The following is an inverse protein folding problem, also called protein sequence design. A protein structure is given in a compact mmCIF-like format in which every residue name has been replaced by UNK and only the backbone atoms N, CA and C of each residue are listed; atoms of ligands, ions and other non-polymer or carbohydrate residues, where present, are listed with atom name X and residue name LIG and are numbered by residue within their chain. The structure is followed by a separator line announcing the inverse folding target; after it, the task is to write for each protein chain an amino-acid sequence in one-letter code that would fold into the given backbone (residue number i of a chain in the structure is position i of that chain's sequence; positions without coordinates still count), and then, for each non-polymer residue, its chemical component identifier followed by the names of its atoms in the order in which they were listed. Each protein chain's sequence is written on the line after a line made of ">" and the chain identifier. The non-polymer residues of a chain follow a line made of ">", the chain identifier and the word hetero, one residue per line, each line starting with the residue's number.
data_IF_043267920399
#
_entry.id   IF_043267920399
#
_cell.length_a   1.000
_cell.length_b   1.000
_cell.length_c   1.000
_cell.angle_alpha   90.00
_cell.angle_beta   90.00
_cell.angle_gamma   90.00
#
_symmetry.space_group_name_H-M   'P 1'
#
loop_
_entity.id
_entity.type
_entity.pdbx_description
1 polymer ?
#
# COMPACT_ATOMS: atom_id res chain seq x y z
N UNK A 1 16.21 50.68 -2.43
CA UNK A 1 15.55 49.76 -3.47
C UNK A 1 15.55 48.89 -4.01
N UNK A 2 16.85 49.30 -4.83
CA UNK A 2 17.54 47.73 -6.02
C UNK A 2 18.03 46.45 -5.08
N UNK A 3 18.24 46.24 -3.75
CA UNK A 3 18.72 45.22 -2.99
C UNK A 3 17.69 44.61 -2.31
N UNK A 4 16.59 45.37 -1.96
CA UNK A 4 15.20 44.45 -1.93
C UNK A 4 14.59 43.45 -3.20
N UNK A 5 14.82 44.29 -4.25
CA UNK A 5 14.35 43.68 -5.52
C UNK A 5 15.14 42.63 -5.85
N UNK A 6 16.28 42.63 -5.69
CA UNK A 6 17.26 41.46 -5.85
C UNK A 6 17.09 39.98 -4.78
N UNK A 7 16.35 40.42 -3.87
CA UNK A 7 16.23 40.12 -2.66
C UNK A 7 14.82 38.88 -3.02
N UNK A 8 13.89 40.25 -3.33
CA UNK A 8 12.67 39.51 -3.87
C UNK A 8 12.89 38.04 -4.89
N UNK A 9 13.54 38.68 -5.84
CA UNK A 9 14.04 38.05 -7.55
C UNK A 9 14.58 36.63 -6.92
N UNK A 10 15.41 36.29 -6.13
CA UNK A 10 16.14 35.48 -5.58
C UNK A 10 15.21 34.28 -5.08
N UNK A 11 14.35 35.18 -4.15
CA UNK A 11 13.51 34.32 -3.48
C UNK A 11 12.57 33.80 -4.13
N UNK A 12 11.91 34.67 -4.99
CA UNK A 12 11.33 33.63 -5.85
C UNK A 12 11.40 32.58 -7.09
N UNK A 13 12.72 33.27 -7.34
CA UNK A 13 13.59 31.74 -8.02
C UNK A 13 13.77 30.49 -7.14
N UNK A 14 13.55 30.68 -6.01
CA UNK A 14 13.38 29.20 -4.96
C UNK A 14 12.52 29.09 -4.71
N UNK A 15 11.53 29.71 -4.55
CA UNK A 15 10.06 29.76 -5.00
C UNK A 15 9.62 28.56 -5.71
N UNK A 16 10.13 28.90 -7.43
CA UNK A 16 9.58 28.19 -8.04
C UNK A 16 10.67 26.71 -8.47
N UNK A 17 11.28 26.86 -7.53
CA UNK A 17 12.00 25.16 -7.92
C UNK A 17 11.64 24.41 -6.92
N UNK A 18 11.01 25.12 -5.84
CA UNK A 18 10.28 23.58 -5.34
C UNK A 18 9.23 23.06 -6.02
N UNK A 19 9.13 22.15 -6.76
CA UNK A 19 8.09 21.12 -7.22
C UNK A 19 8.18 20.68 -5.75
N UNK A 20 7.11 20.83 -4.91
CA UNK A 20 6.46 19.91 -4.05
C UNK A 20 6.32 18.72 -4.42
N UNK A 21 7.44 17.70 -3.78
CA UNK A 21 7.69 16.52 -3.86
C UNK A 21 6.24 15.96 -3.25
N UNK A 22 5.28 15.73 -3.54
CA UNK A 22 4.03 14.88 -3.78
C UNK A 22 4.32 13.68 -3.30
N UNK A 23 5.74 12.99 -2.97
CA UNK A 23 6.20 11.16 -2.80
C UNK A 23 6.16 11.04 -1.46
N UNK A 24 6.01 9.99 -1.81
CA UNK A 24 5.17 9.62 -0.13
C UNK A 24 6.46 9.02 -0.18
N UNK A 25 6.48 8.87 1.32
CA UNK A 25 7.61 8.07 2.07
C UNK A 25 7.35 7.42 2.93
N UNK A 26 7.58 5.84 2.69
CA UNK A 26 8.49 4.93 2.00
C UNK A 26 7.94 4.82 0.46
N UNK A 27 6.40 5.43 0.25
CA UNK A 27 6.35 4.96 -0.98
C UNK A 27 5.33 3.93 -1.39
N UNK A 28 5.39 2.89 -0.81
CA UNK A 28 4.40 1.54 -0.40
C UNK A 28 3.20 1.68 0.30
N UNK A 29 2.66 0.84 0.08
CA UNK A 29 1.41 0.41 0.96
C UNK A 29 1.76 -0.44 2.14
N UNK A 30 0.96 0.20 3.57
CA UNK A 30 0.49 -0.61 4.70
C UNK A 30 0.24 -1.89 4.62
N UNK A 31 0.64 -2.43 5.31
CA UNK A 31 -0.32 -4.14 5.55
C UNK A 31 -0.08 -4.18 7.14
N UNK A 32 -1.79 -4.37 7.41
CA UNK A 32 -1.92 -4.79 8.73
C UNK A 32 -3.08 -6.04 8.55
N UNK A 33 -3.17 -6.96 9.82
CA UNK A 33 -3.74 -7.79 10.05
C UNK A 33 -4.27 -7.70 11.51
N UNK A 34 -5.44 -8.38 11.00
CA UNK A 34 -6.49 -8.53 12.78
C UNK A 34 -6.92 -9.66 12.54
N UNK A 35 -7.10 -10.34 13.54
CA UNK A 35 -8.37 -11.39 13.92
C UNK A 35 -9.74 -10.85 14.01
N UNK A 36 -10.43 -11.87 13.09
CA UNK A 36 -11.75 -11.07 12.86
C UNK A 36 -12.82 -11.99 13.63
N UNK A 37 -12.63 -12.53 14.96
CA UNK A 37 -13.21 -13.46 16.22
C UNK A 37 -14.04 -14.42 15.54
N UNK A 38 -14.00 -14.48 13.96
CA UNK A 38 -14.15 -15.52 13.30
C UNK A 38 -13.74 -17.15 13.15
N UNK A 39 -14.22 -18.28 13.03
CA UNK A 39 -13.45 -19.15 12.83
C UNK A 39 -13.57 -19.74 11.56
N UNK A 40 -13.05 -20.43 10.63
CA UNK A 40 -13.12 -21.78 9.67
C UNK A 40 -12.33 -22.52 9.65
N UNK A 41 -13.00 -23.89 9.44
CA UNK A 41 -12.35 -24.97 9.66
C UNK A 41 -11.79 -25.02 11.33
N UNK A 42 -12.25 -24.46 12.41
CA UNK A 42 -11.29 -24.34 13.25
C UNK A 42 -9.64 -23.83 13.37
N UNK A 43 -9.90 -22.61 12.20
CA UNK A 43 -8.79 -22.04 12.23
C UNK A 43 -9.21 -20.64 12.40
N UNK A 44 -8.66 -19.42 13.39
CA UNK A 44 -8.94 -18.17 13.32
C UNK A 44 -8.87 -17.82 11.84
N UNK A 45 -9.42 -16.81 11.65
CA UNK A 45 -10.22 -15.95 10.20
C UNK A 45 -9.36 -14.72 10.48
N UNK A 46 -8.45 -14.45 9.66
CA UNK A 46 -7.59 -13.21 10.00
C UNK A 46 -7.57 -12.46 8.69
N UNK A 47 -8.60 -11.13 9.34
CA UNK A 47 -8.76 -9.74 7.71
C UNK A 47 -7.53 -8.96 7.65
N UNK A 48 -7.01 -9.02 6.37
CA UNK A 48 -5.58 -8.49 6.24
C UNK A 48 -6.12 -7.04 5.05
N UNK A 49 -5.61 -5.82 5.88
CA UNK A 49 -5.87 -4.81 4.78
C UNK A 49 -4.80 -4.11 4.51
N UNK A 50 -4.35 -3.73 2.70
CA UNK A 50 -3.55 -3.16 2.49
C UNK A 50 -4.31 -1.85 1.92
N UNK A 51 -2.84 -1.03 2.82
CA UNK A 51 -3.57 0.34 3.14
C UNK A 51 -2.71 0.98 2.11
N UNK A 52 -2.93 2.34 1.27
CA UNK A 52 -2.15 3.43 0.44
C UNK A 52 -2.54 4.52 1.42
N UNK A 53 -1.36 5.00 2.38
CA UNK A 53 -1.12 6.31 3.14
C UNK A 53 -0.74 7.22 2.09
N UNK A 54 -0.66 7.16 1.23
CA UNK A 54 -0.06 7.73 0.10
C UNK A 54 -1.49 8.74 -0.80
N UNK A 55 -0.91 10.10 -1.23
CA UNK A 55 -1.79 10.77 -1.63
C UNK A 55 -2.19 10.53 -3.48
N UNK A 56 -0.81 9.85 -3.71
CA UNK A 56 -1.11 9.40 -5.22
C UNK A 56 -1.71 7.87 -5.35
N UNK A 57 -2.29 7.30 -6.49
CA UNK A 57 -2.92 6.08 -6.29
C UNK A 57 -1.88 5.26 -6.65
N UNK A 58 -1.77 4.11 -5.90
CA UNK A 58 -0.98 2.50 -5.71
C UNK A 58 -1.27 1.88 -6.99
N UNK A 59 -0.75 1.35 -8.07
CA UNK A 59 -1.16 0.34 -9.24
C UNK A 59 0.53 -0.82 -8.88
N UNK A 60 -0.08 -1.85 -9.62
CA UNK A 60 0.89 -2.95 -9.88
C UNK A 60 1.32 -3.48 -8.77
N UNK A 61 0.57 -3.65 -6.73
CA UNK A 61 1.28 -3.81 -5.93
C UNK A 61 1.12 -5.49 -6.06
N UNK A 62 1.98 -5.72 -5.64
CA UNK A 62 2.58 -7.06 -5.04
C UNK A 62 3.18 -7.32 -3.83
N UNK A 63 2.48 -8.53 -2.97
CA UNK A 63 2.90 -8.61 -1.80
C UNK A 63 3.73 -9.43 -1.56
N UNK A 64 4.38 -9.83 -0.84
CA UNK A 64 5.19 -10.98 -0.48
C UNK A 64 4.62 -11.39 0.96
N UNK A 65 4.09 -13.13 0.42
CA UNK A 65 3.56 -14.24 0.87
C UNK A 65 4.46 -15.59 1.09
N UNK A 66 5.60 -15.23 1.95
CA UNK A 66 6.42 -16.04 2.27
C UNK A 66 5.67 -17.68 2.83
N UNK A 67 5.75 -18.59 2.46
CA UNK A 67 5.19 -20.07 2.93
C UNK A 67 3.24 -19.63 3.24
N UNK A 68 2.58 -18.87 2.61
CA UNK A 68 1.38 -18.57 2.63
C UNK A 68 0.37 -19.88 2.55
N UNK A 69 -0.29 -20.01 3.89
CA UNK A 69 -0.95 -21.35 4.07
C UNK A 69 -2.81 -20.59 4.20
N UNK A 70 -3.39 -21.37 3.54
CA UNK A 70 -5.12 -21.06 4.40
C UNK A 70 -5.82 -22.14 3.90
N UNK A 71 -7.25 -22.32 5.48
CA UNK A 71 -7.96 -23.49 4.23
C UNK A 71 -9.47 -22.62 3.74
N UNK A 72 -9.24 -21.02 3.84
CA UNK A 72 -10.40 -20.89 3.25
C UNK A 72 -9.64 -20.03 1.71
N UNK A 73 -10.43 -20.38 1.21
CA UNK A 73 -9.63 -19.50 -0.56
C UNK A 73 -9.93 -18.07 -0.59
N UNK A 74 -9.14 -17.48 -0.65
CA UNK A 74 -9.04 -16.20 -0.86
C UNK A 74 -9.49 -15.98 -2.47
N UNK A 75 -10.59 -14.27 -2.13
CA UNK A 75 -11.24 -14.37 -3.22
C UNK A 75 -10.22 -13.67 -4.83
N UNK A 76 -9.99 -14.58 -5.97
CA UNK A 76 -9.03 -14.39 -6.64
C UNK A 76 -9.51 -12.88 -7.19
N UNK A 77 -10.75 -11.92 -7.34
CA UNK A 77 -11.12 -10.75 -8.19
C UNK A 77 -10.63 -10.01 -6.76
N UNK A 78 -9.72 -10.28 -5.95
CA UNK A 78 -9.11 -9.11 -5.00
C UNK A 78 -7.36 -9.55 -5.17
N UNK A 79 -6.79 -10.61 -4.57
CA UNK A 79 -6.10 -10.95 -4.69
C UNK A 79 -5.50 -12.37 -5.61
N UNK A 80 -4.39 -12.37 -6.40
CA UNK A 80 -3.75 -13.87 -7.38
C UNK A 80 -2.80 -14.34 -6.54
N UNK A 81 -2.53 -15.78 -6.30
CA UNK A 81 -1.51 -15.89 -5.58
C UNK A 81 -0.62 -16.19 -6.81
N UNK A 82 0.72 -16.39 -6.60
CA UNK A 82 1.79 -17.40 -7.77
C UNK A 82 2.88 -17.44 -6.66
N UNK A 83 2.95 -18.67 -6.13
CA UNK A 83 3.81 -19.13 -5.38
C UNK A 83 3.66 -18.30 -3.66
N UNK A 84 4.53 -17.70 -3.76
CA UNK A 84 5.29 -16.84 -2.79
C UNK A 84 5.15 -14.93 -3.11
N UNK A 85 4.10 -14.86 -3.68
CA UNK A 85 3.63 -13.89 -4.52
C UNK A 85 2.52 -13.65 -4.31
N UNK A 86 1.79 -12.86 -4.27
CA UNK A 86 0.69 -12.10 -4.02
C UNK A 86 0.08 -10.73 -5.10
N UNK A 87 -0.68 -10.64 -5.75
CA UNK A 87 -1.15 -9.71 -6.83
C UNK A 87 -2.24 -9.30 -6.91
N UNK A 88 -2.41 -7.96 -6.31
CA UNK A 88 -3.66 -7.12 -6.19
C UNK A 88 -4.21 -7.08 -7.64
N UNK A 89 -5.34 -7.31 -7.77
CA UNK A 89 -5.80 -7.04 -8.88
C UNK A 89 -7.25 -6.04 -9.19
N UNK A 90 -6.71 -4.81 -8.15
CA UNK A 90 -6.83 -4.08 -8.34
C UNK A 90 -6.07 -2.68 -7.83
N UNK A 91 -6.28 -1.58 -7.96
CA UNK A 91 -5.81 -0.46 -7.39
C UNK A 91 -5.96 0.21 -6.05
N UNK A 92 -5.08 1.00 -5.32
CA UNK A 92 -5.75 1.42 -4.14
C UNK A 92 -5.31 3.04 -3.97
N UNK A 93 -6.71 3.12 -3.90
CA UNK A 93 -6.80 5.09 -3.84
C UNK A 93 -6.07 5.70 -2.80
N UNK A 94 -5.91 6.89 -2.98
CA UNK A 94 -5.35 7.86 -2.09
C UNK A 94 -6.46 7.54 -0.55
N UNK A 95 -5.43 7.58 0.27
CA UNK A 95 -5.86 7.39 1.44
C UNK A 95 -6.70 6.21 2.22
N UNK A 96 -7.02 5.11 1.36
CA UNK A 96 -7.70 4.04 1.34
C UNK A 96 -7.45 2.88 1.74
N UNK A 97 -7.95 1.49 1.79
CA UNK A 97 -7.03 0.68 1.67
C UNK A 97 -8.26 -0.81 0.84
N UNK A 98 -7.80 -2.18 0.55
CA UNK A 98 -8.32 -3.35 0.19
C UNK A 98 -7.90 -3.77 1.41
N UNK A 99 -8.96 -5.05 1.74
CA UNK A 99 -9.11 -5.87 2.62
C UNK A 99 -9.48 -7.40 1.87
N UNK A 100 -8.78 -8.54 2.29
CA UNK A 100 -9.31 -9.87 2.06
C UNK A 100 -9.06 -10.07 3.04
N UNK A 101 -9.78 -11.29 3.34
CA UNK A 101 -9.40 -12.61 4.56
C UNK A 101 -9.18 -13.84 4.27
N UNK A 102 -8.46 -14.48 5.15
CA UNK A 102 -7.83 -15.98 5.05
C UNK A 102 -7.90 -16.70 6.68
N UNK A 103 -7.86 -17.81 6.11
CA UNK A 103 -7.92 -18.64 7.53
C UNK A 103 -7.01 -19.71 7.98
N UNK A 104 -5.95 -19.42 8.93
CA UNK A 104 -5.40 -19.81 9.31
C UNK A 104 -4.52 -20.15 10.91
N UNK A 105 -3.80 -21.02 11.54
CA UNK A 105 -3.63 -21.27 12.58
C UNK A 105 -2.77 -19.55 13.40
N UNK A 106 -1.67 -18.96 12.51
CA UNK A 106 -1.11 -18.04 12.96
C UNK A 106 -1.16 -17.11 12.10
N UNK A 107 -1.00 -15.82 12.57
CA UNK A 107 -0.55 -15.07 10.85
C UNK A 107 0.41 -15.07 10.31
N UNK A 108 0.00 -15.02 9.23
CA UNK A 108 1.20 -15.20 8.22
C UNK A 108 1.78 -13.97 7.85
N UNK A 109 3.61 -13.37 7.86
CA UNK A 109 4.30 -12.56 7.39
C UNK A 109 3.80 -12.08 5.89
N UNK A 110 3.31 -10.80 5.88
CA UNK A 110 2.70 -10.16 4.41
C UNK A 110 3.59 -8.82 4.87
N UNK A 111 4.34 -8.73 3.53
CA UNK A 111 4.48 -7.49 3.75
C UNK A 111 4.87 -7.18 1.88
N UNK A 112 4.62 -5.36 1.96
CA UNK A 112 4.61 -5.05 0.00
C UNK A 112 6.06 -4.98 -0.05
N UNK A 113 6.08 -6.21 -1.70
CA UNK A 113 6.84 -6.32 -1.94
C UNK A 113 7.58 -4.68 -3.04
N UNK A 114 6.89 -4.57 -3.91
CA UNK A 114 6.35 -3.58 -4.84
C UNK A 114 4.96 -2.71 -5.28
N UNK A 115 5.21 -1.38 -5.77
CA UNK A 115 4.12 -0.60 -6.41
C UNK A 115 4.49 0.34 -6.88
N UNK A 116 3.66 0.65 -7.67
CA UNK A 116 4.11 1.73 -8.64
C UNK A 116 3.16 3.03 -8.00
N UNK A 117 3.51 4.12 -8.12
CA UNK A 117 2.92 5.20 -7.41
C UNK A 117 2.30 6.18 -8.91
N UNK A 118 1.18 6.34 -9.11
CA UNK A 118 0.42 7.53 -10.06
C UNK A 118 -0.10 8.71 -9.57
N UNK A 119 1.07 9.38 -9.50
CA UNK A 119 0.23 10.77 -9.14
C UNK A 119 -0.16 11.88 -10.54
N UNK A 120 -1.26 11.94 -10.39
CA UNK A 120 -1.60 12.92 -11.56
C UNK A 120 -1.42 15.07 -11.20
#
# INVERSE_FOLDING_TARGET
>A
MAGLIKLLSIVLFFALMTKGSLQCYPGKPTVKQVTTGKQVENKPEWNVTVANECPCVQTEVKLSLPRFQTVKKVDPSILVLDGSVGVLQQNINPFSGISFTYAWDTSNPITPLSSQENCS
#
